data_IF_927721583263
#
_entry.id   IF_927721583263
#
_cell.length_a   1.000
_cell.length_b   1.000
_cell.length_c   1.000
_cell.angle_alpha   90.00
_cell.angle_beta   90.00
_cell.angle_gamma   90.00
#
_symmetry.space_group_name_H-M   'P 1'
#
loop_
_entity.id
_entity.type
_entity.pdbx_description
1 polymer ?
#
# COMPACT_ATOMS: atom_id res chain seq x y z
N UNK A 1 -27.87 -9.40 0.34
CA UNK A 1 -27.10 -10.62 -0.86
C UNK A 1 -26.31 -8.79 -1.30
N UNK A 2 -26.56 -7.52 -1.00
CA UNK A 2 -26.50 -6.38 -1.33
C UNK A 2 -25.00 -5.51 -0.60
N UNK A 3 -24.66 -5.95 0.41
CA UNK A 3 -23.34 -5.26 1.19
C UNK A 3 -22.06 -5.80 0.72
N UNK A 4 -21.91 -7.09 0.40
CA UNK A 4 -20.47 -7.55 -0.11
C UNK A 4 -20.13 -7.11 -1.36
N UNK A 5 -21.34 -6.85 -2.31
CA UNK A 5 -20.88 -6.11 -3.89
C UNK A 5 -20.62 -4.67 -3.71
N UNK A 6 -21.26 -3.72 -2.55
CA UNK A 6 -20.44 -2.36 -2.53
C UNK A 6 -19.42 -2.62 -1.53
N UNK A 7 -19.10 -3.43 -0.80
CA UNK A 7 -17.65 -3.53 -0.20
C UNK A 7 -16.95 -4.03 -1.29
N UNK A 8 -16.94 -4.58 -2.56
CA UNK A 8 -16.42 -5.07 -3.28
C UNK A 8 -16.22 -3.61 -4.65
N UNK A 9 -17.22 -2.93 -4.32
CA UNK A 9 -17.16 -1.67 -5.52
C UNK A 9 -16.02 -0.58 -5.25
N UNK A 10 -16.18 -0.41 -3.08
CA UNK A 10 -15.67 0.44 -2.49
C UNK A 10 -13.98 0.13 -2.53
N UNK A 11 -13.50 -1.25 -2.60
CA UNK A 11 -11.58 -1.20 -3.04
C UNK A 11 -11.76 -1.11 -4.61
N UNK A 12 -12.26 -0.75 -4.89
CA UNK A 12 -12.03 -0.84 -6.52
C UNK A 12 -12.23 0.91 -7.68
N UNK A 13 -12.74 1.80 -6.21
CA UNK A 13 -12.08 2.83 -6.81
C UNK A 13 -10.81 3.33 -6.25
N UNK A 14 -9.87 2.89 -7.37
CA UNK A 14 -8.70 3.60 -7.72
C UNK A 14 -9.10 4.99 -8.02
N UNK A 15 -8.99 5.65 -7.32
CA UNK A 15 -8.78 7.18 -7.60
C UNK A 15 -6.82 7.25 -7.74
N UNK A 16 -6.65 7.87 -8.58
CA UNK A 16 -4.80 7.98 -8.53
C UNK A 16 -4.08 8.50 -7.71
N UNK A 17 -3.55 8.27 -6.76
CA UNK A 17 -3.34 8.67 -5.68
C UNK A 17 -1.70 8.86 -6.07
N UNK A 18 -1.05 10.34 -5.78
CA UNK A 18 0.33 11.01 -5.98
C UNK A 18 0.28 11.46 -4.54
N UNK A 19 1.92 11.66 -4.84
CA UNK A 19 2.77 11.89 -3.44
C UNK A 19 3.92 12.46 -3.90
N UNK A 20 4.72 13.27 -3.48
CA UNK A 20 5.93 14.42 -3.43
C UNK A 20 6.81 13.01 -3.54
N UNK A 21 7.12 12.12 -2.22
CA UNK A 21 7.92 10.98 -1.56
C UNK A 21 7.42 9.95 -1.96
N UNK A 22 8.30 8.65 -2.15
CA UNK A 22 8.08 7.52 -2.11
C UNK A 22 7.39 6.75 -0.43
N UNK A 23 8.35 8.06 0.67
CA UNK A 23 8.09 7.51 1.87
C UNK A 23 6.64 8.17 2.29
N UNK A 24 6.01 9.08 2.03
CA UNK A 24 4.49 9.60 1.90
C UNK A 24 3.64 8.38 1.34
N UNK A 25 3.99 8.17 -0.06
CA UNK A 25 2.89 7.33 -0.48
C UNK A 25 2.99 5.53 0.29
N UNK A 26 4.32 5.28 0.79
CA UNK A 26 3.97 4.23 1.17
C UNK A 26 4.00 4.44 3.11
N UNK A 27 3.43 5.36 3.87
CA UNK A 27 3.09 5.66 5.31
C UNK A 27 1.10 6.43 4.76
N UNK A 28 0.87 6.59 3.03
CA UNK A 28 -0.71 6.52 3.12
C UNK A 28 -0.98 5.05 3.26
N UNK A 29 -0.34 4.06 2.53
CA UNK A 29 -0.98 2.96 2.34
C UNK A 29 -0.68 2.25 3.66
N UNK A 30 -0.21 2.22 4.42
CA UNK A 30 0.09 1.65 6.07
C UNK A 30 -1.09 2.13 6.74
N UNK A 31 -1.14 3.97 6.88
CA UNK A 31 -2.89 4.12 7.65
C UNK A 31 -3.56 3.86 6.93
N UNK A 32 -3.78 3.33 5.46
CA UNK A 32 -4.91 3.40 5.31
C UNK A 32 -5.53 1.55 5.59
N UNK A 33 -4.32 1.23 5.50
CA UNK A 33 -4.69 -0.29 6.46
C UNK A 33 -4.92 -0.42 7.75
N UNK A 34 -4.37 0.58 8.34
CA UNK A 34 -4.50 0.75 10.25
C UNK A 34 -6.22 1.21 10.21
N UNK A 35 -6.52 2.05 9.35
CA UNK A 35 -7.94 2.53 9.05
C UNK A 35 -9.15 1.53 8.92
N UNK A 36 -8.47 0.65 8.14
CA UNK A 36 -9.27 -0.90 8.03
C UNK A 36 -9.57 -1.55 8.60
N UNK A 37 -8.62 -1.62 9.89
CA UNK A 37 -8.84 -2.48 11.08
C UNK A 37 -7.99 -3.44 11.14
N UNK A 38 -6.37 -3.13 10.38
CA UNK A 38 -5.56 -4.22 10.09
C UNK A 38 -4.53 -3.86 10.93
N UNK A 39 -4.12 -4.61 11.23
CA UNK A 39 -2.15 -4.36 11.87
C UNK A 39 -0.84 -4.98 11.45
N UNK A 40 0.29 -4.33 11.50
CA UNK A 40 0.80 -4.81 10.53
C UNK A 40 2.43 -4.86 11.49
N UNK A 41 3.32 -5.71 11.51
CA UNK A 41 4.71 -6.07 12.16
C UNK A 41 5.42 -4.86 12.06
N UNK A 42 6.01 -4.08 12.90
CA UNK A 42 6.96 -3.04 12.53
C UNK A 42 8.48 -3.50 11.95
N UNK A 43 8.69 -4.79 12.28
CA UNK A 43 10.16 -5.37 12.20
C UNK A 43 9.71 -5.68 10.51
N UNK A 44 8.95 -6.20 10.56
CA UNK A 44 8.22 -6.88 8.99
C UNK A 44 8.25 -5.59 7.90
N UNK A 45 7.70 -4.80 8.21
CA UNK A 45 7.48 -3.42 7.33
C UNK A 45 8.82 -3.02 7.61
N UNK A 46 10.10 -3.19 8.80
CA UNK A 46 11.61 -2.44 7.95
C UNK A 46 12.66 -3.27 7.34
N UNK A 47 12.05 -4.87 7.15
CA UNK A 47 12.76 -5.35 6.51
C UNK A 47 12.13 -5.31 4.92
N UNK A 48 10.87 -5.39 4.62
CA UNK A 48 10.61 -5.07 3.49
C UNK A 48 10.78 -3.47 2.94
N UNK A 49 10.40 -2.46 3.75
CA UNK A 49 10.77 -1.27 3.10
C UNK A 49 11.82 -0.72 3.13
N UNK A 50 12.59 -0.75 4.36
CA UNK A 50 14.33 -0.73 4.43
C UNK A 50 15.48 -1.33 3.72
N UNK A 51 14.98 -2.82 3.82
CA UNK A 51 16.06 -4.00 2.80
C UNK A 51 15.55 -3.84 1.30
N UNK A 52 14.50 -4.42 1.31
CA UNK A 52 13.74 -5.05 0.29
C UNK A 52 13.20 -4.47 -0.63
N UNK A 53 13.15 -2.86 -0.66
CA UNK A 53 12.02 -2.03 -1.24
C UNK A 53 12.99 -0.76 -1.66
N UNK A 54 13.84 -0.68 -3.27
CA UNK A 54 14.12 0.86 -3.47
C UNK A 54 12.99 1.65 -3.70
N UNK A 55 13.30 2.87 -3.46
CA UNK A 55 12.62 3.77 -4.27
C UNK A 55 12.12 3.94 -5.98
N UNK A 56 11.13 3.86 -6.63
CA UNK A 56 11.44 3.64 -8.03
C UNK A 56 11.64 4.69 -8.61
N UNK A 57 12.57 4.00 -9.67
CA UNK A 57 13.15 5.10 -10.71
C UNK A 57 11.94 5.82 -11.60
N UNK A 58 11.92 7.21 -12.22
CA UNK A 58 11.42 7.07 -13.33
C UNK A 58 11.10 6.55 -14.26
N UNK A 59 9.55 6.09 -14.55
CA UNK A 59 9.29 4.95 -15.81
C UNK A 59 9.59 3.80 -15.21
N UNK A 60 9.72 3.04 -13.88
CA UNK A 60 9.60 2.39 -13.28
C UNK A 60 8.63 1.74 -11.94
N UNK A 61 8.67 0.95 -11.29
CA UNK A 61 7.60 0.75 -10.60
C UNK A 61 8.55 -0.44 -9.14
N UNK A 62 7.89 -0.02 -8.16
CA UNK A 62 8.66 -0.77 -6.94
C UNK A 62 7.01 -1.49 -6.58
N UNK A 63 7.03 -2.74 -6.06
CA UNK A 63 5.92 -3.55 -5.69
C UNK A 63 6.34 -4.44 -4.36
N UNK A 64 5.75 -4.84 -3.40
CA UNK A 64 5.63 -5.41 -2.16
C UNK A 64 4.32 -5.92 -1.85
N UNK A 65 4.44 -6.90 -0.50
CA UNK A 65 3.31 -7.13 -0.20
C UNK A 65 3.88 -7.21 1.50
N UNK A 66 2.87 -7.34 2.30
CA UNK A 66 2.92 -7.07 3.56
C UNK A 66 1.71 -7.93 3.75
N UNK A 67 2.10 -8.80 5.32
CA UNK A 67 1.20 -9.88 6.07
C UNK A 67 0.42 -8.88 7.26
N UNK A 68 -1.05 -8.95 7.06
CA UNK A 68 -1.55 -8.42 7.98
C UNK A 68 -1.67 -8.99 9.06
N UNK A 69 -2.37 -8.05 10.22
CA UNK A 69 -2.72 -8.93 11.37
C UNK A 69 -3.74 -8.72 12.35
N UNK A 70 -4.83 -9.09 13.02
CA UNK A 70 -5.80 -8.88 13.59
C UNK A 70 -5.52 -8.89 15.26
N UNK A 71 -6.00 -8.54 16.10
CA UNK A 71 -6.12 -8.76 17.51
C UNK A 71 -4.73 -9.78 18.07
N UNK A 72 -3.58 -9.06 17.12
CA UNK A 72 -2.11 -10.28 17.49
C UNK A 72 -2.39 -11.29 16.54
N UNK A 73 -3.27 -11.76 15.75
CA UNK A 73 -3.24 -13.02 14.87
C UNK A 73 -3.05 -13.08 12.93
N UNK A 74 -2.03 -13.55 12.93
CA UNK A 74 -1.73 -13.30 11.57
C UNK A 74 -3.22 -14.01 10.66
N UNK A 75 -3.42 -12.97 9.14
CA UNK A 75 -4.26 -13.02 8.69
C UNK A 75 -4.46 -13.90 7.09
N UNK A 76 -5.24 -14.44 6.99
CA UNK A 76 -4.65 -14.87 5.20
C UNK A 76 -5.34 -13.60 4.79
N UNK A 77 -4.70 -12.35 4.89
CA UNK A 77 -4.48 -11.12 3.76
C UNK A 77 -2.90 -10.27 3.83
N UNK A 78 -3.08 -9.75 2.91
CA UNK A 78 -1.61 -8.52 2.65
C UNK A 78 -2.06 -7.70 1.72
N UNK A 79 -1.49 -6.95 2.58
CA UNK A 79 -1.56 -5.56 1.77
C UNK A 79 -0.56 -5.57 0.85
N UNK A 80 -0.85 -5.26 -0.59
CA UNK A 80 0.02 -5.17 -1.31
C UNK A 80 -0.14 -3.79 -1.88
N UNK A 81 1.15 -3.07 -2.23
CA UNK A 81 1.65 -1.80 -2.63
C UNK A 81 2.06 -2.19 -3.61
N UNK A 82 1.87 -1.16 -5.08
CA UNK A 82 2.43 -0.60 -6.27
C UNK A 82 3.26 0.71 -6.11
N UNK A 83 4.30 1.26 -6.35
CA UNK A 83 4.41 2.68 -6.49
C UNK A 83 5.35 2.96 -7.74
N UNK A 84 4.91 3.71 -8.40
CA UNK A 84 5.20 4.21 -9.59
C UNK A 84 5.70 5.11 -9.78
N UNK A 85 7.30 5.44 -10.21
CA UNK A 85 8.21 6.58 -10.23
C UNK A 85 7.71 7.58 -11.86
N UNK A 86 6.93 8.45 -11.88
CA UNK A 86 6.05 9.44 -12.53
C UNK A 86 7.43 9.92 -13.44
N UNK A 87 8.16 10.66 -13.05
CA UNK A 87 9.29 11.43 -13.36
C UNK A 87 9.03 12.93 -13.62
N UNK A 88 8.22 13.56 -13.01
CA UNK A 88 7.37 14.47 -12.50
C UNK A 88 7.83 15.11 -11.64
N UNK A 89 7.90 16.66 -11.91
CA UNK A 89 9.06 17.85 -11.26
C UNK A 89 7.69 17.62 -9.47
N UNK A 90 6.75 17.75 -9.63
CA UNK A 90 5.61 17.22 -8.18
C UNK A 90 4.66 16.33 -8.65
N UNK A 91 4.45 15.61 -7.56
CA UNK A 91 3.30 14.12 -7.37
C UNK A 91 4.51 13.01 -8.45
N UNK A 92 5.25 13.07 -7.87
CA UNK A 92 6.56 12.01 -8.64
C UNK A 92 5.80 10.56 -8.30
N UNK A 93 4.97 10.02 -7.27
CA UNK A 93 4.81 9.18 -7.23
C UNK A 93 3.32 9.01 -7.02
N UNK A 94 2.67 7.57 -7.99
CA UNK A 94 1.95 6.91 -8.44
C UNK A 94 1.50 5.88 -7.22
N UNK A 95 0.96 5.96 -6.21
CA UNK A 95 0.30 4.92 -5.03
C UNK A 95 -0.59 4.20 -5.90
N UNK A 96 -0.49 2.55 -5.93
CA UNK A 96 -1.66 1.62 -5.91
C UNK A 96 -1.58 0.28 -4.73
N UNK A 97 -2.84 0.32 -3.98
CA UNK A 97 -2.66 -0.16 -2.98
C UNK A 97 -3.66 -0.93 -2.78
N UNK A 98 -3.78 -2.14 -2.37
CA UNK A 98 -5.13 -2.93 -1.96
C UNK A 98 -4.84 -4.11 -0.94
N UNK A 99 -6.13 -4.71 -0.45
CA UNK A 99 -6.01 -5.93 0.71
C UNK A 99 -6.03 -6.93 -0.33
N UNK A 100 -5.60 -7.93 0.05
CA UNK A 100 -6.10 -9.01 -0.53
C UNK A 100 -5.71 -10.52 0.05
#
# INVERSE_FOLDING_TARGET
MIKKFKEFLNESQFSDIYFDTYTDAVNFALDQTEKKGYQYDPEEVADIIGIHSSRPKDGKTTRWSLPLYKNGKRQRKELHVQVYGRGTTTNNFELNHYIR
#
